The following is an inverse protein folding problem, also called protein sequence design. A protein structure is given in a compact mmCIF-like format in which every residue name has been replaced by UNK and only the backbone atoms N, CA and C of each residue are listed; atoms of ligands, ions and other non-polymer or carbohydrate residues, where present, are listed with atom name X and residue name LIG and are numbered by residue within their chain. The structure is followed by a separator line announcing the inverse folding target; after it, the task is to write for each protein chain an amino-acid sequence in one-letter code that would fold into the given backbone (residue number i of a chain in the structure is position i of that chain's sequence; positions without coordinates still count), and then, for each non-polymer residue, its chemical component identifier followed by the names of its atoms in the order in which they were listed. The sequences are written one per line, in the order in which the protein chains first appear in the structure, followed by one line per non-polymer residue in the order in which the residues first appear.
data_IF_981679592021
#
_entry.id   IF_981679592021
#
_cell.length_a   1.000
_cell.length_b   1.000
_cell.length_c   1.000
_cell.angle_alpha   90.00
_cell.angle_beta   90.00
_cell.angle_gamma   90.00
#
_symmetry.space_group_name_H-M   'P 1'
#
loop_
_entity.id
_entity.type
_entity.pdbx_description
1 polymer ?
#
# COMPACT_ATOMS: atom_id res chain seq x y z
N UNK A 1 -8.48 7.42 -27.92
CA UNK A 1 -7.62 6.48 -26.88
C UNK A 1 -8.32 6.56 -25.80
N UNK A 2 -9.10 5.08 -25.37
CA UNK A 2 -9.13 5.24 -24.18
C UNK A 2 -8.23 5.33 -23.11
N UNK A 3 -8.50 5.88 -21.89
CA UNK A 3 -7.07 5.33 -20.94
C UNK A 3 -7.65 4.29 -19.49
N UNK A 4 -7.94 3.19 -19.68
CA UNK A 4 -8.28 2.17 -19.09
C UNK A 4 -7.79 1.07 -17.82
N UNK A 5 -6.53 1.32 -18.25
CA UNK A 5 -5.49 0.67 -17.40
C UNK A 5 -4.55 1.57 -16.64
N UNK A 6 -4.04 1.74 -15.49
CA UNK A 6 -3.23 2.41 -14.34
C UNK A 6 -2.57 1.15 -13.67
N UNK A 7 -1.55 1.74 -13.35
CA UNK A 7 -0.18 1.11 -12.43
C UNK A 7 -0.02 1.59 -11.08
N UNK A 8 -0.09 0.98 -9.98
CA UNK A 8 0.09 1.46 -8.80
C UNK A 8 1.33 1.12 -7.87
N UNK A 9 2.31 1.75 -7.64
CA UNK A 9 3.71 1.09 -6.94
C UNK A 9 3.50 0.75 -6.03
N UNK A 10 2.78 -0.50 -5.06
CA UNK A 10 2.53 -1.07 -3.61
C UNK A 10 3.84 -1.69 -3.31
N UNK A 11 5.15 -1.01 -3.27
CA UNK A 11 6.27 -2.21 -2.74
C UNK A 11 7.08 -1.29 -1.39
N UNK A 12 6.61 -0.58 -1.01
CA UNK A 12 7.38 0.41 -0.25
C UNK A 12 7.28 -0.39 1.41
N UNK A 13 8.46 -0.77 2.08
CA UNK A 13 8.67 -0.84 3.06
C UNK A 13 7.87 -0.15 4.33
N UNK A 14 7.25 1.19 4.38
CA UNK A 14 6.41 1.53 5.65
C UNK A 14 6.70 1.81 6.17
N UNK A 15 8.27 2.12 7.00
CA UNK A 15 9.10 2.45 8.06
C UNK A 15 8.42 3.39 9.06
N UNK A 16 7.83 4.15 8.22
CA UNK A 16 6.98 5.47 9.35
C UNK A 16 5.68 4.79 9.83
N UNK A 17 4.98 3.66 9.26
CA UNK A 17 4.19 2.91 10.16
C UNK A 17 4.31 1.45 11.37
N UNK A 18 5.83 1.95 11.51
CA UNK A 18 6.43 0.55 12.29
C UNK A 18 5.83 1.08 13.67
N UNK A 19 5.23 -0.11 14.76
CA UNK A 19 5.89 -1.51 14.31
C UNK A 19 4.67 -2.11 13.37
N UNK A 20 3.52 -1.61 13.47
CA UNK A 20 2.77 -2.39 12.40
C UNK A 20 3.11 -2.69 10.94
N UNK A 21 4.19 -2.17 10.29
CA UNK A 21 4.39 -2.69 8.69
C UNK A 21 5.67 -3.35 8.83
N UNK A 22 5.79 -3.95 9.90
CA UNK A 22 7.47 -4.88 10.67
C UNK A 22 7.19 -6.24 9.76
N UNK A 23 5.83 -7.19 9.58
CA UNK A 23 5.65 -8.26 9.09
C UNK A 23 4.20 -8.18 8.21
N UNK A 24 3.44 -6.74 8.09
CA UNK A 24 2.62 -6.84 6.87
C UNK A 24 2.80 -5.71 5.82
N UNK A 25 2.69 -5.94 4.38
CA UNK A 25 2.47 -4.39 3.70
C UNK A 25 2.24 -2.84 4.33
N UNK A 26 2.12 -1.92 3.62
CA UNK A 26 1.53 -0.66 4.31
C UNK A 26 -0.14 -0.75 3.27
N UNK A 27 0.76 -1.61 2.25
CA UNK A 27 -1.14 -1.31 1.69
C UNK A 27 -2.16 -2.60 2.24
N UNK A 28 -1.70 -3.20 2.75
CA UNK A 28 -3.17 -3.95 3.43
C UNK A 28 -3.79 -3.49 4.69
N UNK A 29 -2.93 -2.44 5.16
CA UNK A 29 -3.83 -2.21 6.60
C UNK A 29 -5.28 -1.51 6.21
N UNK A 30 -5.98 -2.36 6.95
CA UNK A 30 -7.36 -1.53 6.46
C UNK A 30 -7.43 -0.41 6.81
N UNK A 31 -8.08 0.59 5.97
CA UNK A 31 -8.95 1.66 6.58
C UNK A 31 -10.39 1.27 6.70
N UNK A 32 -10.62 1.84 8.20
CA UNK A 32 -12.41 1.55 8.29
C UNK A 32 -13.37 1.54 7.41
N UNK A 33 -14.52 0.83 7.26
CA UNK A 33 -15.52 1.09 6.67
C UNK A 33 -16.31 2.78 6.54
#
# INVERSE_FOLDING_TARGET
MNVDKAVIPAGGYGTRFLPVTKAQPKEMMPVLD
#
